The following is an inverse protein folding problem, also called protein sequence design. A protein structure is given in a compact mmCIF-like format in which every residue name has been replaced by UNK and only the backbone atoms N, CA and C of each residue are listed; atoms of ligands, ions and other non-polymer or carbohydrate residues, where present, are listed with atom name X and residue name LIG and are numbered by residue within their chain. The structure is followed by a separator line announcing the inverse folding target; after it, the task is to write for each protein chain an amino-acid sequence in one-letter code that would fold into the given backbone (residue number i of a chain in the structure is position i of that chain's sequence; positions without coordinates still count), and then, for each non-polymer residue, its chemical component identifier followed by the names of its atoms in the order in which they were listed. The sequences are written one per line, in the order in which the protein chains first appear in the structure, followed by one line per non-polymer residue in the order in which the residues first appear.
data_IF_486703310336
#
_entry.id   IF_486703310336
#
_cell.length_a   1.000
_cell.length_b   1.000
_cell.length_c   1.000
_cell.angle_alpha   90.00
_cell.angle_beta   90.00
_cell.angle_gamma   90.00
#
_symmetry.space_group_name_H-M   'P 1'
#
loop_
_entity.id
_entity.type
_entity.pdbx_description
1 polymer ?
#
# COMPACT_ATOMS: atom_id res chain seq x y z
N UNK A 1 2.03 -14.04 12.85
CA UNK A 1 0.88 -14.22 13.48
C UNK A 1 1.03 -15.57 14.83
N UNK A 2 0.57 -14.69 15.76
CA UNK A 2 0.81 -15.42 17.15
C UNK A 2 -0.73 -16.15 17.32
N UNK A 3 -0.34 -17.85 17.19
CA UNK A 3 -1.24 -18.70 17.88
C UNK A 3 -2.11 -18.69 18.83
N UNK A 4 -3.43 -18.18 18.86
CA UNK A 4 -4.16 -18.95 19.74
C UNK A 4 -4.90 -19.79 19.68
N UNK A 5 -5.03 -20.38 21.35
CA UNK A 5 -6.03 -21.67 21.29
C UNK A 5 -7.21 -21.36 22.77
N UNK A 6 -6.99 -20.33 22.76
CA UNK A 6 -8.48 -19.74 24.08
C UNK A 6 -9.91 -19.23 23.75
N UNK A 7 -9.29 -18.16 22.88
CA UNK A 7 -10.25 -17.43 21.68
C UNK A 7 -9.80 -17.13 20.40
N UNK A 8 -10.97 -16.98 19.60
CA UNK A 8 -11.19 -16.47 18.53
C UNK A 8 -10.00 -15.14 18.22
N UNK A 9 -8.70 -14.72 17.77
CA UNK A 9 -8.44 -13.18 17.27
C UNK A 9 -8.91 -12.60 16.20
N UNK A 10 -9.43 -11.76 16.82
CA UNK A 10 -9.79 -10.37 15.85
C UNK A 10 -8.72 -9.53 14.55
N UNK A 11 -9.01 -9.50 13.49
CA UNK A 11 -8.13 -8.48 12.48
C UNK A 11 -8.91 -8.06 11.31
N UNK A 12 -8.52 -7.36 10.64
CA UNK A 12 -8.70 -6.61 9.40
C UNK A 12 -7.12 -7.23 8.07
N UNK A 13 -7.24 -6.47 7.17
CA UNK A 13 -6.46 -6.74 5.77
C UNK A 13 -5.76 -5.48 5.48
N UNK A 14 -5.25 -4.57 6.17
CA UNK A 14 -4.26 -3.71 6.32
C UNK A 14 -5.22 -2.27 6.56
N UNK A 15 -5.13 -1.74 4.58
CA UNK A 15 -5.52 -0.64 4.09
C UNK A 15 -6.85 0.21 5.68
N UNK A 16 -6.77 1.31 5.47
CA UNK A 16 -7.99 1.78 6.68
C UNK A 16 -8.11 3.29 6.16
N UNK A 17 -9.46 4.12 6.55
CA UNK A 17 -9.75 5.25 5.87
C UNK A 17 -8.44 6.39 6.27
N UNK A 18 -8.29 7.13 5.25
CA UNK A 18 -6.98 8.30 5.12
C UNK A 18 -7.69 9.57 6.07
N UNK A 19 -7.61 10.64 6.66
CA UNK A 19 -7.91 11.67 7.11
C UNK A 19 -7.82 12.30 5.42
N UNK A 20 -8.81 13.30 5.54
CA UNK A 20 -8.84 13.68 4.07
C UNK A 20 -7.57 15.16 3.78
N UNK A 21 -6.48 15.66 4.57
CA UNK A 21 -5.08 16.12 4.39
C UNK A 21 -4.62 15.10 3.97
N UNK A 22 -4.34 14.03 4.34
CA UNK A 22 -3.18 12.69 3.98
C UNK A 22 -3.65 12.42 2.42
N UNK A 23 -4.92 12.52 1.93
CA UNK A 23 -5.64 12.06 0.90
C UNK A 23 -5.15 13.28 -0.07
N UNK A 24 -5.41 14.66 0.26
CA UNK A 24 -4.58 15.41 -0.86
C UNK A 24 -3.06 15.42 -0.83
N UNK A 25 -2.04 14.89 0.19
CA UNK A 25 -1.01 14.58 -0.12
C UNK A 25 -0.50 13.92 -0.87
N UNK A 26 -1.19 13.16 -0.62
CA UNK A 26 -1.00 11.23 -1.36
C UNK A 26 -1.01 11.86 -2.63
N UNK A 27 -2.53 12.69 -2.97
CA UNK A 27 -2.69 12.75 -4.35
C UNK A 27 -1.87 13.62 -5.27
N UNK A 28 -0.93 14.86 -4.20
CA UNK A 28 -0.32 15.78 -4.83
C UNK A 28 0.96 14.91 -5.19
N UNK A 29 1.39 13.93 -4.26
CA UNK A 29 2.64 13.41 -4.85
C UNK A 29 2.31 12.21 -5.86
N UNK A 30 1.03 11.74 -5.88
CA UNK A 30 0.84 10.69 -7.00
C UNK A 30 1.07 11.45 -8.57
N UNK A 31 0.60 12.75 -8.47
CA UNK A 31 0.09 13.84 -9.41
C UNK A 31 1.77 14.59 -10.35
N UNK A 32 2.77 14.33 -9.12
CA UNK A 32 4.10 14.96 -9.19
C UNK A 32 4.19 16.22 -8.77
N UNK A 33 3.27 16.69 -8.25
CA UNK A 33 3.04 18.23 -7.55
C UNK A 33 3.80 18.75 -6.89
N UNK A 34 4.16 19.72 -6.47
CA UNK A 34 4.94 19.86 -5.32
C UNK A 34 4.17 19.97 -3.51
N UNK A 35 4.96 19.54 -2.78
CA UNK A 35 3.89 18.93 -1.42
C UNK A 35 5.26 19.13 -0.57
N UNK A 36 4.95 20.07 0.59
CA UNK A 36 5.96 19.72 2.11
C UNK A 36 6.32 18.70 2.30
N UNK A 37 7.15 17.89 1.63
CA UNK A 37 7.77 16.22 2.71
C UNK A 37 7.81 16.64 4.25
N UNK A 38 8.27 17.54 4.96
CA UNK A 38 7.94 17.94 6.59
C UNK A 38 6.54 17.53 6.93
N UNK A 39 5.42 18.28 5.75
CA UNK A 39 3.78 18.03 6.60
C UNK A 39 3.65 16.78 6.05
N UNK A 40 4.17 15.89 4.99
CA UNK A 40 3.50 14.61 4.73
C UNK A 40 4.37 14.10 5.51
N UNK A 41 5.45 13.70 5.88
CA UNK A 41 5.91 13.19 7.18
C UNK A 41 4.98 13.43 8.88
N UNK A 42 5.02 13.88 9.12
CA UNK A 42 4.06 14.70 9.96
C UNK A 42 2.80 14.20 9.75
N UNK A 43 1.82 14.12 9.32
CA UNK A 43 0.30 14.09 8.39
C UNK A 43 0.58 12.51 8.63
N UNK A 44 1.63 11.85 8.17
CA UNK A 44 1.51 10.11 8.00
C UNK A 44 1.39 9.48 9.35
N UNK A 45 2.13 10.20 10.39
CA UNK A 45 2.67 9.83 11.61
C UNK A 45 1.94 10.10 12.57
N UNK A 46 0.47 11.20 12.50
CA UNK A 46 -0.36 11.41 13.13
C UNK A 46 -1.44 10.86 12.66
N UNK A 47 -1.59 10.30 11.65
CA UNK A 47 -2.47 8.78 11.03
C UNK A 47 -2.64 7.65 11.26
N UNK A 48 -1.06 7.19 11.37
CA UNK A 48 -0.96 6.16 11.92
C UNK A 48 -1.43 6.07 13.31
N UNK A 49 -1.07 7.02 14.31
CA UNK A 49 -1.22 7.09 15.76
C UNK A 49 -2.46 7.22 15.58
N UNK A 50 -3.30 8.11 15.15
CA UNK A 50 -5.33 7.65 15.58
C UNK A 50 -5.85 6.46 14.80
N UNK A 51 -5.56 5.54 13.80
CA UNK A 51 -5.76 4.59 13.17
C UNK A 51 -5.15 3.52 14.16
N UNK A 52 -4.51 3.33 15.03
CA UNK A 52 -3.96 2.99 16.04
C UNK A 52 -4.24 2.62 17.03
N UNK A 53 -5.02 4.21 17.66
CA UNK A 53 -5.87 4.26 18.50
C UNK A 53 -7.66 3.53 18.53
N UNK A 54 -7.77 3.93 17.31
CA UNK A 54 -9.20 3.62 16.98
C UNK A 54 -9.61 2.06 16.74
N UNK A 55 -8.12 1.38 16.73
CA UNK A 55 -8.09 -0.30 16.09
C UNK A 55 -8.16 -1.40 17.69
N UNK A 56 -7.50 -0.23 18.83
CA UNK A 56 -7.66 -0.97 20.03
C UNK A 56 -8.86 -0.07 20.69
N UNK A 57 -9.36 0.92 20.40
CA UNK A 57 -10.42 0.97 21.27
C UNK A 57 -11.66 0.03 20.42
N UNK A 58 -11.47 -0.20 19.15
CA UNK A 58 -12.71 -1.16 18.62
C UNK A 58 -12.36 -2.80 19.05
N UNK A 59 -11.06 -2.83 20.18
CA UNK A 59 -10.58 -4.15 20.55
C UNK A 59 -10.05 -4.73 19.39
N UNK A 60 -9.67 -4.32 18.58
CA UNK A 60 -8.91 -5.83 17.53
C UNK A 60 -7.61 -6.04 18.27
N UNK A 61 -7.68 -7.21 17.95
CA UNK A 61 -6.53 -7.94 18.10
C UNK A 61 -5.10 -7.92 17.57
N UNK A 62 -5.48 -7.73 16.60
CA UNK A 62 -4.14 -7.98 15.39
C UNK A 62 -4.21 -6.90 14.89
N UNK A 63 -3.44 -6.04 15.55
CA UNK A 63 -3.32 -4.38 14.42
C UNK A 63 -2.60 -4.05 13.28
N UNK A 64 -2.90 -2.86 12.27
CA UNK A 64 -1.91 -2.79 11.26
C UNK A 64 -1.67 -1.10 11.30
N UNK A 65 -0.76 -0.65 10.76
CA UNK A 65 -0.99 1.01 10.45
C UNK A 65 -1.69 1.30 9.51
N UNK A 66 -2.67 0.54 8.78
CA UNK A 66 -3.81 1.09 8.34
C UNK A 66 -2.92 1.35 6.69
N UNK A 67 -2.02 0.99 6.58
CA UNK A 67 -1.65 1.61 5.20
C UNK A 67 -1.44 2.80 4.94
N UNK A 68 -1.24 3.76 6.19
CA UNK A 68 -1.53 5.53 6.28
C UNK A 68 -0.60 5.75 4.67
N UNK A 69 0.58 5.30 5.30
CA UNK A 69 1.59 5.91 3.87
C UNK A 69 1.85 5.88 2.64
N UNK A 70 0.61 4.84 1.96
CA UNK A 70 0.42 4.09 0.89
C UNK A 70 -0.53 4.60 0.24
N UNK A 71 -0.38 5.25 -0.92
CA UNK A 71 -1.24 5.55 -1.96
C UNK A 71 -2.29 4.22 -2.72
N UNK A 72 -1.57 3.22 -2.67
CA UNK A 72 -2.53 2.29 -3.14
C UNK A 72 -2.01 0.95 -2.81
N UNK A 73 -2.27 -0.44 -2.18
CA UNK A 73 -2.04 -1.59 -1.80
C UNK A 73 -1.07 -2.01 -2.74
N UNK A 74 -0.68 -1.64 -4.02
CA UNK A 74 0.42 -2.43 -4.76
C UNK A 74 1.00 -1.24 -5.61
N UNK A 75 0.53 0.07 -5.84
CA UNK A 75 1.50 0.51 -6.86
C UNK A 75 2.70 1.32 -5.95
N UNK A 76 2.51 1.50 -4.71
CA UNK A 76 2.79 2.29 -3.63
C UNK A 76 4.58 1.78 -3.80
N UNK A 77 5.00 0.01 -4.57
CA UNK A 77 6.22 -0.19 -4.72
C UNK A 77 6.90 0.66 -6.16
N UNK A 78 6.31 1.50 -6.62
CA UNK A 78 6.95 2.46 -7.61
C UNK A 78 7.58 3.41 -6.73
N UNK A 79 7.48 3.76 -6.22
CA UNK A 79 8.18 4.68 -5.10
C UNK A 79 9.13 4.20 -4.01
N UNK A 80 9.37 3.07 -4.05
CA UNK A 80 10.53 2.31 -3.20
C UNK A 80 11.41 1.67 -4.46
N UNK A 81 11.46 1.30 -5.39
CA UNK A 81 11.57 0.40 -6.36
C UNK A 81 11.89 1.34 -7.58
N UNK A 82 13.02 1.01 -8.09
CA UNK A 82 13.50 1.70 -9.91
C UNK A 82 13.38 0.65 -10.56
N UNK A 83 13.03 0.89 -11.80
CA UNK A 83 12.64 0.05 -12.83
C UNK A 83 11.17 -0.32 -13.55
N UNK A 84 10.65 0.63 -13.06
CA UNK A 84 9.15 0.97 -12.58
C UNK A 84 8.78 2.53 -13.63
N UNK A 85 8.13 2.49 -14.66
CA UNK A 85 8.11 3.58 -15.00
C UNK A 85 6.95 3.84 -17.02
N UNK A 86 6.81 4.90 -17.22
CA UNK A 86 5.28 4.86 -18.32
C UNK A 86 4.52 4.36 -17.86
N UNK A 87 3.27 4.07 -18.75
CA UNK A 87 2.01 3.86 -18.46
C UNK A 87 1.20 3.03 -19.04
N UNK A 88 1.02 1.84 -18.34
CA UNK A 88 0.14 0.33 -19.46
C UNK A 88 -0.88 1.45 -20.36
N UNK A 89 -0.56 1.20 -21.39
CA UNK A 89 -1.67 1.51 -22.43
C UNK A 89 -2.84 0.64 -22.67
N UNK A 90 -2.61 -0.82 -21.52
CA UNK A 90 -4.21 -1.72 -22.14
C UNK A 90 -5.04 -1.30 -20.86
N UNK A 91 -6.20 -0.97 -21.27
CA UNK A 91 -7.67 -0.82 -20.65
C UNK A 91 -7.55 -1.85 -19.35
N UNK A 92 -7.64 -1.62 -18.26
CA UNK A 92 -8.27 -2.21 -17.06
C UNK A 92 -9.51 -2.64 -17.19
N UNK A 93 -9.62 -3.49 -17.75
CA UNK A 93 -11.44 -4.29 -17.92
C UNK A 93 -11.81 -5.03 -16.50
N UNK A 94 -12.75 -4.45 -15.35
CA UNK A 94 -13.38 -4.66 -14.40
C UNK A 94 -14.42 -5.20 -15.04
N UNK A 95 -14.49 -6.80 -14.38
CA UNK A 95 -15.73 -7.48 -15.12
C UNK A 95 -17.03 -7.24 -14.27
N UNK A 96 -17.14 -6.83 -13.35
CA UNK A 96 -18.02 -6.86 -12.72
C UNK A 96 -18.35 -4.98 -13.05
N UNK A 97 -17.83 -4.18 -13.21
CA UNK A 97 -18.47 -3.39 -13.46
C UNK A 97 -19.27 -3.03 -14.97
N UNK A 98 -18.71 -4.35 -16.12
CA UNK A 98 -19.61 -4.73 -16.97
C UNK A 98 -20.44 -5.82 -17.07
N UNK A 99 -20.73 -6.29 -15.74
CA UNK A 99 -21.75 -7.00 -15.69
C UNK A 99 -22.80 -6.40 -14.76
N UNK A 100 -22.27 -5.30 -13.88
CA UNK A 100 -23.25 -4.86 -13.00
C UNK A 100 -23.11 -2.96 -13.55
N UNK A 101 -23.93 -2.50 -14.38
CA UNK A 101 -23.57 -1.28 -15.36
C UNK A 101 -24.77 -0.53 -13.79
N UNK A 102 -25.70 -0.74 -13.60
CA UNK A 102 -26.57 0.11 -12.81
C UNK A 102 -25.85 0.21 -11.37
N UNK A 103 -24.94 -0.37 -10.67
CA UNK A 103 -24.33 -0.24 -9.58
C UNK A 103 -22.87 0.46 -10.27
N UNK A 104 -22.30 0.32 -11.18
CA UNK A 104 -21.26 1.06 -11.68
C UNK A 104 -21.70 2.22 -11.99
N UNK A 105 -22.70 3.04 -12.56
CA UNK A 105 -23.27 3.77 -12.75
C UNK A 105 -23.47 4.90 -11.56
N UNK A 106 -23.64 4.19 -10.36
CA UNK A 106 -23.75 5.19 -8.94
C UNK A 106 -22.31 5.61 -8.10
N UNK A 107 -21.16 4.89 -9.04
CA UNK A 107 -20.19 4.82 -8.49
C UNK A 107 -18.80 6.31 -8.59
N UNK A 108 -18.51 6.58 -7.79
CA UNK A 108 -17.70 7.58 -8.00
C UNK A 108 -16.30 6.86 -8.01
N UNK A 109 -15.36 6.49 -9.02
CA UNK A 109 -14.10 6.14 -8.93
C UNK A 109 -13.24 7.09 -8.11
N UNK A 110 -12.70 6.69 -6.63
CA UNK A 110 -11.41 7.02 -6.14
C UNK A 110 -10.27 7.75 -7.14
N UNK A 111 -9.77 9.26 -7.08
CA UNK A 111 -8.44 9.15 -8.03
C UNK A 111 -7.11 8.76 -7.64
N UNK A 112 -6.69 8.07 -6.27
CA UNK A 112 -5.90 6.79 -6.08
C UNK A 112 -6.33 5.51 -6.47
N UNK A 113 -7.35 4.97 -6.45
CA UNK A 113 -7.89 3.88 -7.32
C UNK A 113 -7.53 3.88 -8.97
N UNK A 114 -7.48 5.20 -9.65
CA UNK A 114 -7.44 5.07 -10.90
C UNK A 114 -6.12 6.13 -11.36
N UNK A 115 -4.69 6.04 -10.49
CA UNK A 115 -3.96 6.65 -11.00
C UNK A 115 -2.98 5.23 -12.31
N UNK A 116 -2.26 6.18 -12.53
CA UNK A 116 -1.54 5.30 -13.86
C UNK A 116 -0.79 3.96 -13.14
N UNK A 117 -1.03 2.96 -14.07
CA UNK A 117 -0.48 2.23 -13.83
C UNK A 117 0.48 1.75 -14.65
N UNK A 118 2.09 2.27 -13.53
CA UNK A 118 3.25 1.84 -14.53
C UNK A 118 3.70 0.79 -14.78
N UNK A 119 4.70 0.30 -15.73
CA UNK A 119 4.62 -0.60 -16.25
C UNK A 119 6.38 -0.89 -15.24
N UNK A 120 6.86 -2.40 -15.47
CA UNK A 120 8.69 -2.61 -15.47
C UNK A 120 9.04 -2.70 -16.87
N UNK A 121 9.96 -1.75 -16.83
CA UNK A 121 10.37 -1.40 -18.04
C UNK A 121 12.18 -0.88 -17.97
N UNK A 122 12.07 -1.55 -16.64
CA UNK A 122 13.88 -1.65 -16.51
C UNK A 122 14.11 -2.71 -15.42
N UNK A 123 15.06 -2.66 -15.45
CA UNK A 123 15.99 -3.42 -14.12
C UNK A 123 15.12 -3.40 -12.92
N UNK A 124 14.71 -4.14 -11.92
CA UNK A 124 14.17 -3.88 -10.41
C UNK A 124 15.49 -3.86 -9.54
N UNK A 125 14.98 -2.75 -8.51
CA UNK A 125 16.00 -2.12 -7.76
C UNK A 125 15.65 -1.31 -6.59
N UNK A 126 16.89 -0.77 -5.89
CA UNK A 126 15.78 -0.29 -4.77
C UNK A 126 16.10 1.41 -5.17
N UNK A 127 15.19 2.56 -4.73
CA UNK A 127 15.94 3.75 -4.77
C UNK A 127 15.38 4.45 -3.67
N UNK A 128 14.41 3.80 -2.78
CA UNK A 128 14.12 4.51 -1.36
C UNK A 128 14.04 3.07 -0.30
N UNK A 129 14.66 3.08 0.44
CA UNK A 129 14.78 2.04 1.40
C UNK A 129 14.56 2.16 2.67
N UNK A 130 14.60 3.72 2.86
CA UNK A 130 13.98 4.65 3.98
C UNK A 130 12.84 4.51 4.25
N UNK A 131 12.49 5.13 3.44
CA UNK A 131 10.17 4.30 3.58
C UNK A 131 9.83 3.18 4.13
N UNK A 132 10.84 2.60 4.16
CA UNK A 132 9.96 0.71 4.98
C UNK A 132 10.62 1.10 6.25
N UNK A 133 11.52 1.97 6.35
CA UNK A 133 12.31 2.21 7.67
C UNK A 133 11.71 3.25 8.43
N UNK A 134 11.03 4.23 8.01
CA UNK A 134 9.86 5.34 8.37
C UNK A 134 8.80 4.52 8.75
N UNK A 135 8.21 3.91 7.80
CA UNK A 135 6.48 3.40 8.33
C UNK A 135 7.04 2.53 9.68
N UNK A 136 8.04 1.91 9.53
CA UNK A 136 7.93 0.74 10.84
C UNK A 136 8.67 1.66 12.31
N UNK A 137 8.99 2.65 12.09
CA UNK A 137 9.89 3.55 13.29
C UNK A 137 7.70 4.28 13.30
N UNK A 138 7.56 4.66 12.59
CA UNK A 138 5.79 5.12 12.72
C UNK A 138 4.94 4.82 13.17
N UNK A 139 5.03 3.15 12.98
CA UNK A 139 3.90 2.25 13.82
C UNK A 139 4.44 1.42 15.08
N UNK A 140 5.94 1.22 14.97
CA UNK A 140 6.46 1.00 16.71
C UNK A 140 5.67 2.46 17.35
N UNK A 141 6.28 3.79 17.16
CA UNK A 141 5.76 4.83 17.94
C UNK A 141 4.50 4.82 18.28
N UNK A 142 3.24 4.39 17.31
CA UNK A 142 2.27 4.25 17.51
C UNK A 142 1.63 3.08 18.46
N UNK A 143 2.16 2.16 18.50
CA UNK A 143 1.71 0.95 18.98
C UNK A 143 2.35 1.00 20.92
N UNK A 144 3.79 1.89 20.92
CA UNK A 144 3.80 2.24 22.34
C UNK A 144 3.22 0.51 23.44
N UNK A 145 2.54 0.95 24.72
CA UNK A 145 2.80 -0.39 25.48
C UNK A 145 0.86 -0.73 25.24
N UNK A 146 0.47 -0.91 24.26
CA UNK A 146 -1.25 -0.60 24.17
C UNK A 146 -1.21 -2.28 24.61
N UNK A 147 -2.58 -2.42 24.33
CA UNK A 147 -2.64 -3.79 24.56
C UNK A 147 -3.21 -4.66 23.43
N UNK A 148 -2.98 -4.68 22.06
CA UNK A 148 -2.92 -5.29 21.11
C UNK A 148 -1.94 -6.46 21.56
N UNK A 149 -2.52 -7.48 20.62
CA UNK A 149 -2.13 -9.26 21.28
C UNK A 149 -0.87 -9.32 20.05
N UNK A 150 -0.63 -8.83 19.06
CA UNK A 150 0.08 -8.76 18.05
C UNK A 150 -0.14 -7.88 16.71
N UNK A 151 0.75 -7.44 15.80
CA UNK A 151 1.11 -6.19 14.90
C UNK A 151 1.55 -6.42 13.67
N UNK A 152 1.23 -6.11 12.63
CA UNK A 152 1.58 -6.34 11.65
C UNK A 152 1.85 -4.98 10.24
N UNK A 153 2.29 -5.02 9.16
CA UNK A 153 2.63 -4.54 8.16
C UNK A 153 2.23 -4.75 6.89
N UNK A 154 0.89 -4.76 5.81
CA UNK A 154 0.90 -5.39 4.98
C UNK A 154 2.15 -4.68 3.56
N UNK A 155 2.35 -6.10 2.60
CA UNK A 155 3.12 -5.75 2.02
C UNK A 155 2.74 -6.56 0.61
N UNK A 156 2.99 -5.52 -0.55
CA UNK A 156 1.89 -6.22 -1.77
C UNK A 156 2.27 -7.63 -1.95
N UNK A 157 1.72 -8.65 -2.50
CA UNK A 157 2.73 -9.45 -2.58
C UNK A 157 2.74 -9.84 -4.18
N UNK A 158 3.90 -11.00 -4.44
CA UNK A 158 4.58 -10.66 -5.90
C UNK A 158 3.82 -10.62 -7.26
N UNK A 159 2.75 -11.39 -6.93
CA UNK A 159 1.85 -11.84 -7.91
C UNK A 159 1.25 -10.41 -7.88
N UNK A 160 0.32 -9.74 -6.65
CA UNK A 160 -0.69 -8.25 -7.27
C UNK A 160 0.22 -7.43 -8.13
N UNK A 161 1.99 -7.14 -7.59
CA UNK A 161 2.48 -6.42 -8.21
C UNK A 161 2.39 -6.94 -9.78
N UNK A 162 3.28 -7.81 -10.25
CA UNK A 162 3.29 -8.04 -11.72
C UNK A 162 1.71 -8.17 -12.25
N UNK A 163 0.51 -8.36 -11.62
CA UNK A 163 -0.40 -8.17 -12.29
C UNK A 163 -1.05 -6.40 -12.93
N UNK A 164 -0.06 -5.86 -11.55
CA UNK A 164 -1.25 -4.32 -12.05
C UNK A 164 0.21 -3.47 -13.01
N UNK A 165 1.38 -4.08 -12.88
CA UNK A 165 3.03 -3.08 -13.13
C UNK A 165 3.00 -4.68 -14.43
N UNK A 166 2.86 -4.42 -15.36
CA UNK A 166 2.83 -4.81 -16.69
C UNK A 166 4.23 -4.77 -16.93
N UNK A 167 5.02 -6.15 -17.49
CA UNK A 167 6.03 -6.35 -17.96
C UNK A 167 6.52 -6.02 -19.06
N UNK A 168 7.74 -5.30 -18.95
CA UNK A 168 8.00 -4.91 -20.40
C UNK A 168 9.56 -5.06 -20.65
N UNK A 169 10.43 -5.58 -19.33
CA UNK A 169 11.98 -5.95 -19.55
C UNK A 169 12.00 -7.00 -19.51
N UNK A 170 11.94 -7.48 -18.36
CA UNK A 170 11.90 -9.39 -18.74
C UNK A 170 11.54 -10.29 -19.48
N UNK A 171 11.93 -11.44 -20.02
CA UNK A 171 12.13 -12.32 -20.78
C UNK A 171 10.64 -12.81 -20.82
N UNK A 172 9.85 -13.31 -19.22
CA UNK A 172 9.08 -14.04 -19.34
C UNK A 172 8.66 -14.00 -17.55
N UNK A 173 7.49 -14.22 -17.53
CA UNK A 173 6.33 -13.88 -16.09
C UNK A 173 7.36 -14.57 -15.27
N UNK A 174 8.04 -15.78 -15.42
CA UNK A 174 8.73 -16.09 -14.17
C UNK A 174 9.85 -15.50 -14.18
N UNK A 175 10.47 -15.10 -15.16
CA UNK A 175 11.63 -14.17 -14.79
C UNK A 175 11.09 -13.08 -13.87
N UNK A 176 10.82 -12.59 -14.17
CA UNK A 176 9.72 -11.15 -13.72
C UNK A 176 9.45 -11.47 -11.85
N UNK A 177 8.81 -12.36 -11.46
CA UNK A 177 8.66 -12.56 -10.54
C UNK A 177 9.66 -13.35 -9.48
N UNK A 178 10.67 -13.82 -10.09
CA UNK A 178 11.72 -13.76 -9.55
C UNK A 178 13.00 -12.35 -9.04
N UNK A 179 12.45 -11.74 -9.98
CA UNK A 179 13.30 -10.35 -10.14
C UNK A 179 12.51 -9.70 -8.93
N UNK A 180 11.20 -10.12 -8.78
CA UNK A 180 10.65 -9.11 -7.77
C UNK A 180 10.11 -9.49 -6.69
N UNK A 181 10.54 -11.03 -6.39
CA UNK A 181 11.31 -11.59 -5.01
C UNK A 181 12.41 -11.05 -4.40
N UNK A 182 13.04 -11.39 -5.58
CA UNK A 182 14.89 -10.68 -5.15
C UNK A 182 15.20 -8.78 -4.51
N UNK A 183 13.92 -8.29 -5.08
CA UNK A 183 14.12 -6.80 -4.20
C UNK A 183 13.00 -7.17 -3.37
N UNK A 184 11.85 -8.03 -3.20
CA UNK A 184 10.80 -7.27 -2.19
C UNK A 184 10.97 -8.32 -1.01
N UNK A 185 12.12 -9.39 -1.45
CA UNK A 185 12.86 -9.91 0.22
C UNK A 185 12.96 -9.37 1.71
N UNK A 186 13.24 -7.76 1.20
CA UNK A 186 13.69 -6.54 2.30
C UNK A 186 12.34 -6.40 2.89
N UNK A 187 11.11 -6.46 2.66
CA UNK A 187 10.18 -5.79 2.93
C UNK A 187 9.01 -7.13 3.62
N UNK A 188 9.35 -8.33 3.66
CA UNK A 188 8.75 -9.55 3.84
C UNK A 188 9.88 -9.70 5.32
#
# INVERSE_FOLDING_TARGET
MKRSTKRILTTHTGSLPRPPELVALLEAKEDGRSYSRKDFDETVRAAVADIVGLQVEAGIDIISDGEQSKPSFATYVKDRLSGFDGVNPEPRVFGDRVAFPEWNATTTPSKLMTAARPMCTNELGWKDREAVATDIENFRAALGDNAAEDAFLPSASLGIIAEIMLNRHYPSEEAYLYALADVMKVEY
#
